data_IF_474228618251
#
_entry.id   IF_474228618251
#
_cell.length_a   1.000
_cell.length_b   1.000
_cell.length_c   1.000
_cell.angle_alpha   90.00
_cell.angle_beta   90.00
_cell.angle_gamma   90.00
#
_symmetry.space_group_name_H-M   'P 1'
#
loop_
_entity.id
_entity.type
_entity.pdbx_description
1 polymer ?
#
# COMPACT_ATOMS: atom_id res chain seq x y z
N UNK A 1 -15.66 -17.37 -1.41
CA UNK A 1 -16.86 -17.20 -2.75
C UNK A 1 -16.36 -15.51 -3.14
N UNK A 2 -16.11 -15.77 -4.08
CA UNK A 2 -15.73 -14.06 -4.25
C UNK A 2 -16.88 -13.24 -5.43
N UNK A 3 -17.66 -12.57 -4.29
CA UNK A 3 -18.79 -11.80 -5.39
C UNK A 3 -19.11 -10.67 -5.30
N UNK A 4 -17.33 -9.75 -5.18
CA UNK A 4 -17.37 -8.13 -5.23
C UNK A 4 -16.49 -7.83 -6.62
N UNK A 5 -16.42 -8.81 -7.74
CA UNK A 5 -15.73 -7.94 -8.41
C UNK A 5 -16.53 -7.42 -9.85
N UNK A 6 -17.65 -6.49 -9.48
CA UNK A 6 -18.45 -5.97 -10.71
C UNK A 6 -18.49 -4.64 -10.65
N UNK A 7 -17.60 -3.51 -9.91
CA UNK A 7 -17.42 -1.99 -10.00
C UNK A 7 -16.42 -1.49 -10.15
N UNK A 8 -15.42 -2.03 -9.49
CA UNK A 8 -14.10 -1.58 -8.89
C UNK A 8 -12.45 -2.29 -10.38
N UNK A 9 -11.92 -0.54 -10.17
CA UNK A 9 -10.98 -1.20 -11.60
C UNK A 9 -9.64 -1.78 -11.01
N UNK A 10 -9.39 -1.35 -9.28
CA UNK A 10 -8.66 -1.93 -8.76
C UNK A 10 -9.00 -2.36 -7.30
N UNK A 11 -8.87 -3.53 -6.60
CA UNK A 11 -9.27 -3.89 -4.86
C UNK A 11 -8.01 -3.86 -4.14
N UNK A 12 -7.91 -3.00 -3.79
CA UNK A 12 -7.08 -2.56 -2.75
C UNK A 12 -7.30 -3.55 -1.08
N UNK A 13 -6.48 -4.69 -1.29
CA UNK A 13 -6.82 -5.70 0.16
C UNK A 13 -5.93 -5.63 1.76
N UNK A 14 -6.87 -5.02 2.52
CA UNK A 14 -5.90 -5.06 3.39
C UNK A 14 -6.37 -6.02 5.01
N UNK A 15 -5.25 -7.00 4.96
CA UNK A 15 -5.78 -8.23 5.85
C UNK A 15 -5.54 -7.77 7.26
N UNK A 16 -6.63 -7.54 8.29
CA UNK A 16 -6.65 -7.10 9.91
C UNK A 16 -5.19 -8.06 10.32
N UNK A 17 -5.77 -9.21 9.96
CA UNK A 17 -4.66 -10.29 10.46
C UNK A 17 -3.33 -9.53 11.00
N UNK A 18 -2.71 -9.25 9.69
CA UNK A 18 -1.52 -9.01 9.18
C UNK A 18 -0.91 -7.25 9.96
N UNK A 19 -2.15 -6.50 10.21
CA UNK A 19 -1.94 -5.29 10.84
C UNK A 19 -2.46 -5.86 12.38
N UNK A 20 -2.59 -7.05 12.68
CA UNK A 20 -2.23 -7.56 14.59
C UNK A 20 -1.14 -7.68 14.83
N UNK A 21 -0.02 -8.28 13.33
CA UNK A 21 1.70 -8.78 13.44
C UNK A 21 2.54 -7.24 14.05
N UNK A 22 1.97 -6.61 13.02
CA UNK A 22 2.75 -5.02 12.97
C UNK A 22 2.16 -4.25 14.83
N UNK A 23 1.05 -4.58 15.05
CA UNK A 23 0.71 -3.75 16.62
C UNK A 23 1.32 -4.54 17.95
N UNK A 24 2.10 -3.78 18.91
CA UNK A 24 2.25 -4.43 20.20
C UNK A 24 1.41 -4.98 20.96
N UNK A 25 1.59 -6.54 21.41
CA UNK A 25 1.29 -6.91 22.62
C UNK A 25 0.84 -6.42 23.48
N UNK A 26 -0.54 -6.13 24.02
CA UNK A 26 -1.28 -5.10 25.12
C UNK A 26 -1.11 -3.83 24.48
N UNK A 27 -1.31 -3.26 23.34
CA UNK A 27 -2.24 -2.49 22.82
C UNK A 27 -3.69 -2.62 22.68
N UNK A 28 -4.38 -1.72 23.20
CA UNK A 28 -5.83 -1.39 23.57
C UNK A 28 -6.12 -1.53 21.79
N UNK A 29 -7.70 -2.25 21.95
CA UNK A 29 -8.27 -2.75 20.52
C UNK A 29 -8.21 -1.44 19.79
N UNK A 30 -8.86 -0.54 20.72
CA UNK A 30 -9.15 1.09 20.30
C UNK A 30 -7.68 1.52 19.39
N UNK A 31 -6.41 1.53 19.93
CA UNK A 31 -5.59 1.62 19.54
C UNK A 31 -5.02 1.01 18.37
N UNK A 32 -5.27 -0.47 18.29
CA UNK A 32 -4.97 -1.19 16.93
C UNK A 32 -5.53 -0.43 16.00
N UNK A 33 -6.38 -0.41 15.83
CA UNK A 33 -7.85 -0.07 15.10
C UNK A 33 -7.25 1.21 14.68
N UNK A 34 -6.56 2.54 15.40
CA UNK A 34 -6.15 3.48 15.18
C UNK A 34 -4.67 3.43 14.01
N UNK A 35 -3.86 2.22 14.39
CA UNK A 35 -2.53 1.87 13.61
C UNK A 35 -3.78 1.55 11.87
N UNK A 36 -4.34 0.62 11.83
CA UNK A 36 -5.03 -0.05 10.67
C UNK A 36 -5.26 1.29 10.10
N UNK A 37 -6.12 2.46 10.68
CA UNK A 37 -6.73 3.42 10.09
C UNK A 37 -5.63 4.65 9.64
N UNK A 38 -4.04 4.61 9.96
CA UNK A 38 -3.21 5.17 9.19
C UNK A 38 -2.72 4.56 8.30
N UNK A 39 -2.25 3.03 8.57
CA UNK A 39 -1.95 2.26 7.05
C UNK A 39 -2.97 2.47 6.31
N UNK A 40 -4.55 2.11 6.31
CA UNK A 40 -5.12 2.66 4.96
C UNK A 40 -4.91 4.35 4.60
N UNK A 41 -4.82 5.14 5.36
CA UNK A 41 -4.63 6.43 4.72
C UNK A 41 -3.53 6.69 4.14
N UNK A 42 -2.18 5.85 4.58
CA UNK A 42 -0.74 5.74 3.98
C UNK A 42 -1.26 5.43 2.97
N UNK A 43 -2.18 4.43 2.44
CA UNK A 43 -2.38 3.83 1.23
C UNK A 43 -2.86 5.11 0.05
N UNK A 44 -4.02 5.34 0.75
CA UNK A 44 -5.17 6.32 -0.06
C UNK A 44 -4.19 7.79 0.17
N UNK A 45 -3.44 8.22 0.61
CA UNK A 45 -2.48 9.03 0.22
C UNK A 45 -1.46 8.78 -0.58
N UNK A 46 -1.04 7.92 -0.76
CA UNK A 46 0.63 7.75 -1.68
C UNK A 46 0.11 7.64 -3.45
N UNK A 47 -1.05 7.34 -3.44
CA UNK A 47 -1.84 7.19 -4.91
C UNK A 47 -2.41 9.04 -4.75
N UNK A 48 -2.65 9.18 -3.70
CA UNK A 48 -3.57 10.03 -4.44
C UNK A 48 -2.21 11.66 -4.13
N UNK A 49 -1.47 11.67 -4.01
CA UNK A 49 -0.57 12.66 -3.92
C UNK A 49 0.54 12.28 -5.56
N UNK A 50 0.79 11.06 -6.14
CA UNK A 50 0.87 11.10 -7.22
C UNK A 50 0.62 11.78 -8.38
N UNK A 51 -1.26 12.29 -7.92
CA UNK A 51 -1.93 13.02 -9.08
C UNK A 51 -2.15 14.15 -8.00
N UNK A 52 -1.95 14.96 -7.12
CA UNK A 52 -2.53 16.18 -7.07
C UNK A 52 -1.44 17.20 -6.86
N UNK A 53 -0.11 16.43 -6.31
CA UNK A 53 0.87 17.03 -6.02
C UNK A 53 2.26 16.73 -7.04
N UNK A 54 2.23 17.51 -8.41
CA UNK A 54 3.44 17.13 -9.20
C UNK A 54 4.76 17.34 -8.59
N UNK A 55 5.49 16.12 -8.54
CA UNK A 55 6.90 16.36 -7.83
C UNK A 55 7.97 16.64 -8.75
N UNK A 56 9.22 16.61 -8.78
CA UNK A 56 10.03 16.72 -9.71
C UNK A 56 10.05 15.61 -10.68
N UNK A 57 9.47 14.21 -10.35
CA UNK A 57 9.11 13.55 -11.22
C UNK A 57 7.91 13.25 -11.46
N UNK A 58 7.19 13.71 -12.73
CA UNK A 58 5.40 13.72 -12.79
C UNK A 58 5.16 12.09 -13.46
N UNK A 59 4.28 11.51 -12.78
CA UNK A 59 3.88 10.78 -13.64
C UNK A 59 2.80 11.25 -13.67
N UNK A 60 1.75 11.06 -14.75
CA UNK A 60 0.35 11.57 -15.50
C UNK A 60 -0.46 10.66 -14.74
N UNK A 61 -1.71 11.38 -14.68
CA UNK A 61 -3.11 10.48 -14.59
C UNK A 61 -3.14 8.85 -15.58
N UNK A 62 -2.35 8.96 -16.48
CA UNK A 62 -2.99 7.89 -17.56
C UNK A 62 -1.75 6.56 -17.24
N UNK A 63 -0.83 7.46 -16.77
CA UNK A 63 -0.05 5.80 -16.77
C UNK A 63 -0.51 5.13 -15.00
N UNK A 64 -1.24 6.03 -14.11
CA UNK A 64 -1.34 5.60 -13.08
C UNK A 64 -3.03 5.35 -13.45
N UNK A 65 -3.55 5.22 -13.84
CA UNK A 65 -4.49 5.08 -14.90
C UNK A 65 -4.48 3.25 -15.66
N UNK A 66 -3.04 2.91 -16.61
CA UNK A 66 -2.86 2.45 -17.15
C UNK A 66 -2.60 0.87 -16.09
N UNK A 67 -1.97 1.32 -14.90
CA UNK A 67 -1.29 0.48 -14.18
C UNK A 67 -2.16 -0.33 -13.24
N UNK A 68 -3.45 0.80 -12.98
CA UNK A 68 -4.62 0.58 -12.07
C UNK A 68 -5.70 0.07 -12.49
N UNK A 69 -5.84 0.18 -13.77
CA UNK A 69 -7.05 -0.26 -15.28
C UNK A 69 -6.60 -2.18 -15.13
N UNK A 70 -7.80 -2.52 -14.45
CA UNK A 70 -8.05 -3.87 -14.34
C UNK A 70 -7.17 -4.38 -13.92
N UNK A 71 -6.48 -3.82 -13.10
CA UNK A 71 -5.51 -4.54 -12.22
C UNK A 71 -5.47 -5.97 -11.02
N UNK A 72 -7.11 -5.73 -10.66
CA UNK A 72 -7.71 -7.07 -9.99
C UNK A 72 -7.44 -6.07 -8.96
N UNK A 73 -6.80 -7.65 -7.86
CA UNK A 73 -6.46 -7.45 -6.29
C UNK A 73 -5.04 -7.06 -6.20
N UNK A 74 -5.10 -5.47 -5.91
CA UNK A 74 -3.43 -5.21 -5.57
C UNK A 74 -2.97 -5.38 -4.06
N UNK A 75 -1.98 -5.16 -3.59
CA UNK A 75 -0.88 -5.49 -2.44
C UNK A 75 -0.53 -4.21 -2.32
N UNK A 76 -0.28 -3.84 -0.58
CA UNK A 76 0.43 -2.50 -0.54
C UNK A 76 1.50 -2.23 0.38
N UNK A 77 3.02 -1.97 0.37
CA UNK A 77 4.09 -2.01 0.55
C UNK A 77 4.14 -0.84 1.19
N UNK A 78 4.66 -0.31 2.72
CA UNK A 78 4.96 0.77 3.20
C UNK A 78 6.20 0.89 3.94
N UNK A 79 7.27 1.55 3.19
CA UNK A 79 8.46 1.83 3.92
C UNK A 79 9.06 2.91 4.31
N UNK A 80 9.75 3.38 5.06
CA UNK A 80 10.00 4.60 5.55
C UNK A 80 11.62 4.24 6.21
N UNK A 81 12.52 5.42 5.23
CA UNK A 81 14.11 5.36 5.30
C UNK A 81 14.30 6.40 5.98
N UNK A 82 15.48 6.65 6.73
CA UNK A 82 16.18 7.79 7.40
C UNK A 82 17.32 7.82 6.94
N UNK A 83 17.85 9.08 7.05
CA UNK A 83 19.17 9.27 6.26
C UNK A 83 20.06 8.90 4.95
N UNK A 84 21.12 8.80 5.02
CA UNK A 84 22.01 9.11 3.33
C UNK A 84 20.94 8.17 2.59
N UNK A 85 21.08 6.79 3.08
CA UNK A 85 20.36 6.05 2.50
C UNK A 85 18.68 5.56 2.51
N UNK A 86 17.96 6.43 3.19
CA UNK A 86 16.64 6.71 2.69
C UNK A 86 15.53 6.07 1.64
N UNK A 87 16.40 6.12 0.75
CA UNK A 87 15.64 6.01 -0.30
C UNK A 87 15.49 4.78 -0.95
N UNK A 88 16.80 3.81 -0.52
CA UNK A 88 16.97 2.26 -0.64
C UNK A 88 16.17 1.28 0.68
N UNK A 89 16.81 2.00 1.45
CA UNK A 89 16.18 1.44 2.98
C UNK A 89 14.68 1.39 3.14
N UNK A 90 14.15 2.85 2.48
CA UNK A 90 12.66 2.98 2.51
C UNK A 90 11.84 1.73 1.05
N UNK A 91 12.58 1.42 0.05
CA UNK A 91 12.16 0.80 -0.83
C UNK A 91 12.59 -0.90 -0.25
N UNK A 92 13.61 -1.09 0.42
CA UNK A 92 13.96 -2.53 1.18
C UNK A 92 12.18 -2.54 1.82
N UNK A 93 11.99 -1.65 2.75
CA UNK A 93 11.39 -1.77 4.40
C UNK A 93 9.84 -1.80 3.71
N UNK A 94 9.47 -1.27 2.19
CA UNK A 94 8.13 -1.66 1.72
C UNK A 94 8.37 -2.86 0.90
N UNK A 95 9.00 -3.67 0.64
CA UNK A 95 9.20 -4.83 -0.74
C UNK A 95 9.41 -6.25 0.60
N UNK A 96 9.79 -5.82 1.61
CA UNK A 96 9.92 -6.80 3.19
C UNK A 96 8.56 -6.36 3.95
N UNK A 97 7.48 -5.75 3.57
CA UNK A 97 6.13 -5.26 4.34
C UNK A 97 5.59 -6.63 4.53
N UNK A 98 5.21 -7.07 5.79
CA UNK A 98 4.43 -7.79 6.48
C UNK A 98 2.69 -7.92 5.90
N UNK A 99 2.35 -6.42 5.18
CA UNK A 99 1.49 -6.20 4.51
C UNK A 99 1.33 -7.08 2.85
N UNK A 100 2.78 -7.36 2.60
CA UNK A 100 2.40 -8.28 1.22
C UNK A 100 2.29 -9.18 1.65
N UNK A 101 1.44 -10.00 0.89
CA UNK A 101 1.11 -11.57 1.28
C UNK A 101 1.20 -12.63 0.07
N UNK A 102 1.77 -11.82 -1.20
CA UNK A 102 2.49 -12.48 -2.37
C UNK A 102 3.89 -11.80 -2.73
N UNK A 103 4.78 -12.47 -3.52
CA UNK A 103 5.77 -11.51 -3.82
C UNK A 103 5.96 -10.88 -4.39
N UNK A 104 6.26 -9.82 -4.65
CA UNK A 104 6.17 -8.74 -5.61
C UNK A 104 6.97 -9.62 -7.09
N UNK A 105 7.51 -10.63 -7.41
CA UNK A 105 7.78 -11.17 -8.37
C UNK A 105 6.19 -11.45 -9.15
N UNK A 106 5.15 -11.63 -8.87
CA UNK A 106 4.10 -12.10 -9.45
C UNK A 106 3.39 -11.04 -9.98
N UNK A 107 3.89 -9.79 -9.49
CA UNK A 107 2.93 -8.49 -10.07
C UNK A 107 2.88 -8.05 -11.26
N UNK A 108 1.58 -7.99 -12.17
CA UNK A 108 2.03 -7.34 -13.36
C UNK A 108 1.92 -5.35 -13.35
N UNK A 109 2.08 -4.72 -12.46
CA UNK A 109 2.46 -3.65 -12.48
C UNK A 109 2.80 -2.94 -10.80
N UNK A 110 3.71 -2.11 -10.58
CA UNK A 110 4.41 -1.62 -9.22
C UNK A 110 4.63 -0.22 -9.61
#
# INVERSE_FOLDING_TARGET
APASCACVDTLIVVSNDKLLQIVPEGTPVKDAFLVADDILRQGVVGISEIIVRPGLINVDFADVRAIMGNAGTALMGIGTGRGKTRAADAAVAAVASPLLDFPIKNAQGI
#
